data_IF_887839793798
#
_entry.id   IF_887839793798
#
_cell.length_a   1.000
_cell.length_b   1.000
_cell.length_c   1.000
_cell.angle_alpha   90.00
_cell.angle_beta   90.00
_cell.angle_gamma   90.00
#
_symmetry.space_group_name_H-M   'P 1'
#
loop_
_entity.id
_entity.type
_entity.pdbx_description
1 polymer ?
#
# COMPACT_ATOMS: atom_id res chain seq x y z
N UNK A 1 17.58 18.50 -29.79
CA UNK A 1 17.93 17.32 -28.95
C UNK A 1 17.94 16.93 -27.40
N UNK A 2 16.50 16.65 -27.23
CA UNK A 2 16.15 16.92 -26.04
C UNK A 2 16.52 16.31 -25.08
N UNK A 3 17.57 15.95 -24.08
CA UNK A 3 17.61 14.85 -23.34
C UNK A 3 16.31 14.44 -22.03
N UNK A 4 15.73 13.18 -22.45
CA UNK A 4 14.96 12.46 -21.27
C UNK A 4 16.01 12.03 -19.98
N UNK A 5 15.21 13.17 -19.21
CA UNK A 5 15.57 12.87 -17.77
C UNK A 5 14.99 11.70 -17.19
N UNK A 6 15.41 10.40 -17.40
CA UNK A 6 14.95 9.62 -16.51
C UNK A 6 14.43 9.74 -15.07
N UNK A 7 13.71 8.93 -14.71
CA UNK A 7 12.81 9.36 -13.17
C UNK A 7 13.75 9.45 -12.06
N UNK A 8 13.88 10.86 -11.55
CA UNK A 8 14.90 10.83 -10.34
C UNK A 8 14.51 9.90 -9.24
N UNK A 9 16.26 9.29 -9.07
CA UNK A 9 16.65 7.99 -8.20
C UNK A 9 16.06 9.02 -7.37
N UNK A 10 15.00 8.30 -6.23
CA UNK A 10 14.36 8.87 -4.53
C UNK A 10 15.61 8.98 -4.57
N UNK A 11 15.31 9.66 -3.01
CA UNK A 11 16.77 10.10 -1.80
C UNK A 11 16.78 8.50 -0.92
N UNK A 12 17.81 8.63 -0.81
CA UNK A 12 18.31 6.89 0.08
C UNK A 12 18.46 7.95 1.55
N UNK A 13 18.12 7.19 2.66
CA UNK A 13 18.58 7.38 4.03
C UNK A 13 17.62 6.67 5.04
N UNK A 14 17.91 7.30 6.04
CA UNK A 14 17.96 6.25 6.95
C UNK A 14 16.77 6.76 8.15
N UNK A 15 16.06 5.94 8.30
CA UNK A 15 15.23 5.83 9.70
C UNK A 15 15.33 5.70 10.96
N UNK A 16 14.64 5.98 12.00
CA UNK A 16 14.75 4.84 13.43
C UNK A 16 13.46 4.64 14.10
N UNK A 17 13.25 3.52 14.57
CA UNK A 17 12.27 3.15 14.79
C UNK A 17 11.71 4.48 16.07
N UNK A 18 10.55 4.80 16.25
CA UNK A 18 9.84 5.36 17.07
C UNK A 18 9.06 4.34 18.22
N UNK A 19 8.36 3.97 17.57
CA UNK A 19 7.11 3.23 17.89
C UNK A 19 6.83 2.04 17.54
N UNK A 20 5.78 0.61 18.09
CA UNK A 20 4.88 0.11 17.14
C UNK A 20 3.49 -0.20 17.82
N UNK A 21 2.67 -0.14 16.58
CA UNK A 21 1.28 -0.35 17.40
C UNK A 21 0.50 -1.45 16.79
N UNK A 22 0.12 -2.41 17.60
CA UNK A 22 -1.28 -2.94 16.51
C UNK A 22 -2.56 -2.21 16.39
N UNK A 23 -2.81 -2.32 14.84
CA UNK A 23 -3.62 -1.40 14.51
C UNK A 23 -5.24 -2.51 14.35
N UNK A 24 -4.82 -3.79 13.67
CA UNK A 24 -5.52 -4.74 14.27
C UNK A 24 -4.97 -6.05 14.20
N UNK A 25 -5.39 -7.33 14.40
CA UNK A 25 -4.84 -8.27 14.92
C UNK A 25 -3.53 -8.87 13.47
N UNK A 26 -3.51 -8.77 12.43
CA UNK A 26 -3.16 -8.85 11.77
C UNK A 26 -2.11 -7.53 10.94
N UNK A 27 -2.27 -6.33 11.36
CA UNK A 27 -1.76 -5.03 11.25
C UNK A 27 -1.02 -4.83 12.27
N UNK A 28 0.09 -3.82 11.92
CA UNK A 28 0.87 -3.77 12.73
C UNK A 28 1.22 -1.89 11.97
N UNK A 29 1.12 -0.85 12.88
CA UNK A 29 1.69 0.48 12.58
C UNK A 29 2.83 0.89 13.12
N UNK A 30 4.37 0.81 12.31
CA UNK A 30 5.46 1.02 12.90
C UNK A 30 6.16 2.36 12.51
N UNK A 31 5.74 3.53 13.50
CA UNK A 31 6.08 4.99 13.32
C UNK A 31 7.49 4.92 13.65
N UNK A 32 8.17 5.88 12.86
CA UNK A 32 9.78 6.01 12.24
C UNK A 32 9.81 7.69 11.92
N UNK A 33 10.78 7.97 12.62
CA UNK A 33 11.81 9.05 12.22
C UNK A 33 12.72 9.07 11.62
N UNK A 34 12.94 10.31 10.76
CA UNK A 34 13.86 10.64 9.83
C UNK A 34 15.33 11.24 10.14
N UNK A 35 16.11 10.42 9.50
CA UNK A 35 17.42 11.09 10.51
C UNK A 35 18.55 11.79 9.23
N UNK A 36 18.34 10.73 8.03
CA UNK A 36 19.74 11.72 7.40
C UNK A 36 19.23 10.95 5.67
N UNK A 37 18.98 11.68 4.62
CA UNK A 37 19.05 13.44 4.80
C UNK A 37 17.39 13.69 5.02
N UNK A 38 17.27 14.63 5.62
CA UNK A 38 15.79 15.49 5.83
C UNK A 38 15.01 14.81 4.32
N UNK A 39 13.88 14.48 4.50
CA UNK A 39 12.96 13.93 3.76
C UNK A 39 12.20 15.53 3.47
N UNK A 40 12.05 15.32 2.24
CA UNK A 40 11.16 16.46 1.80
C UNK A 40 9.47 15.66 1.57
N UNK A 41 9.01 15.58 3.31
CA UNK A 41 7.58 15.05 3.38
C UNK A 41 6.37 16.37 3.13
N UNK A 42 6.16 16.46 1.57
CA UNK A 42 5.21 17.15 1.24
C UNK A 42 3.97 16.19 1.32
N UNK A 43 3.10 17.00 2.05
CA UNK A 43 1.52 17.11 2.43
C UNK A 43 0.65 16.98 1.72
N UNK A 44 0.88 17.36 0.50
CA UNK A 44 -0.30 17.80 -0.63
C UNK A 44 -0.42 16.70 -1.37
N UNK A 45 0.15 15.38 -1.65
CA UNK A 45 0.16 14.11 -2.57
C UNK A 45 -0.10 12.79 -1.57
N UNK A 46 -1.17 12.44 -1.53
CA UNK A 46 -1.76 10.88 -0.83
C UNK A 46 -1.18 10.20 -1.56
N UNK A 47 -0.81 8.82 -1.00
CA UNK A 47 -0.30 7.39 -1.44
C UNK A 47 1.19 7.75 -1.91
N UNK A 48 2.10 7.77 -1.20
CA UNK A 48 3.42 8.10 -1.24
C UNK A 48 4.07 7.37 -0.52
N UNK A 49 4.99 6.06 -1.40
CA UNK A 49 6.01 4.84 -0.91
C UNK A 49 7.11 5.11 -0.67
N UNK A 50 7.50 4.11 0.20
CA UNK A 50 9.23 3.97 0.60
C UNK A 50 9.33 2.84 0.73
N UNK A 51 10.70 2.52 -0.30
CA UNK A 51 11.49 0.81 -0.64
C UNK A 51 12.34 1.02 0.84
N UNK A 52 11.80 0.07 1.86
CA UNK A 52 12.47 -0.14 3.03
C UNK A 52 13.45 -1.43 3.36
N UNK A 53 14.35 -1.69 3.96
CA UNK A 53 15.41 -2.38 3.46
C UNK A 53 16.47 -2.34 5.22
N UNK A 54 15.41 -3.39 5.93
CA UNK A 54 15.62 -3.28 7.29
C UNK A 54 17.01 -4.10 6.99
N UNK A 55 18.04 -4.04 8.64
CA UNK A 55 19.75 -4.24 8.66
C UNK A 55 19.24 -6.00 7.95
N UNK A 56 20.83 -6.04 7.55
CA UNK A 56 20.37 -8.01 7.54
C UNK A 56 20.81 -8.29 8.43
N UNK A 57 20.05 -9.34 8.98
CA UNK A 57 20.09 -11.01 10.11
C UNK A 57 22.16 -10.98 9.70
N UNK A 58 22.68 -10.95 10.69
CA UNK A 58 24.15 -11.16 10.45
C UNK A 58 23.95 -13.27 10.46
N UNK A 59 24.54 -13.29 9.26
CA UNK A 59 24.48 -14.64 8.78
C UNK A 59 25.85 -14.78 9.05
N UNK A 60 26.07 -16.26 10.14
CA UNK A 60 27.42 -16.99 10.53
C UNK A 60 28.18 -17.35 9.68
N UNK A 61 28.33 -17.24 8.51
CA UNK A 61 29.04 -17.88 8.10
C UNK A 61 29.17 -17.06 6.33
N UNK A 62 28.89 -16.35 6.22
CA UNK A 62 28.66 -15.14 4.70
C UNK A 62 29.84 -14.45 4.59
N UNK A 63 31.00 -15.51 4.14
CA UNK A 63 32.44 -15.19 3.54
C UNK A 63 32.00 -14.36 2.82
N UNK A 64 32.60 -13.05 3.03
CA UNK A 64 32.48 -11.38 2.12
C UNK A 64 32.40 -11.53 0.64
N UNK A 65 31.33 -11.77 -0.04
CA UNK A 65 30.88 -11.37 -0.75
C UNK A 65 29.41 -12.05 -1.56
N UNK A 66 28.85 -10.88 -1.21
CA UNK A 66 27.52 -11.04 -2.05
C UNK A 66 27.26 -9.25 -2.34
N UNK A 67 27.27 -8.88 -4.06
CA UNK A 67 26.72 -7.94 -4.24
C UNK A 67 25.28 -7.70 -4.40
N UNK A 68 24.49 -8.41 -3.53
CA UNK A 68 23.00 -8.68 -3.82
C UNK A 68 22.56 -7.23 -2.44
N UNK A 69 21.47 -6.67 -3.22
CA UNK A 69 20.70 -6.12 -2.45
C UNK A 69 20.25 -6.09 -1.18
N UNK A 70 20.04 -5.41 0.03
CA UNK A 70 19.71 -5.93 0.77
C UNK A 70 17.87 -6.05 0.58
N UNK A 71 17.45 -6.97 1.16
CA UNK A 71 16.08 -7.41 1.14
C UNK A 71 15.32 -6.63 1.62
N UNK A 72 14.41 -5.75 0.53
CA UNK A 72 13.85 -4.77 0.25
C UNK A 72 12.06 -4.64 0.24
N UNK A 73 11.28 -3.78 0.47
CA UNK A 73 10.27 -3.78 0.22
C UNK A 73 9.34 -2.51 0.32
N UNK A 74 8.17 -2.15 -0.85
CA UNK A 74 8.00 -0.69 -1.02
C UNK A 74 6.57 -1.19 -0.17
N UNK A 75 6.59 0.26 0.80
CA UNK A 75 5.36 0.21 1.63
C UNK A 75 4.92 1.38 1.46
N UNK A 76 3.25 2.05 1.61
CA UNK A 76 2.51 3.12 2.12
C UNK A 76 3.19 3.94 3.15
N UNK A 77 3.82 4.92 3.09
CA UNK A 77 3.39 6.21 3.70
C UNK A 77 1.86 6.42 4.19
N UNK A 78 1.61 5.72 5.39
CA UNK A 78 -0.06 5.70 5.89
C UNK A 78 0.08 7.40 6.35
N UNK A 79 0.35 8.06 7.39
CA UNK A 79 0.67 8.82 7.61
C UNK A 79 2.39 9.74 7.60
N UNK A 80 2.19 11.00 7.49
CA UNK A 80 3.41 12.04 7.55
C UNK A 80 3.54 12.98 8.49
N UNK A 81 3.94 13.49 9.19
CA UNK A 81 4.01 14.32 10.34
C UNK A 81 5.38 15.26 9.78
N UNK A 82 5.43 16.47 9.34
CA UNK A 82 6.63 17.00 8.27
C UNK A 82 7.19 17.80 9.50
N UNK A 83 6.04 18.17 10.93
CA UNK A 83 6.61 18.90 11.80
C UNK A 83 7.69 18.18 12.97
N UNK A 84 7.26 16.85 12.81
CA UNK A 84 8.26 16.24 13.95
C UNK A 84 9.04 14.73 12.93
N UNK A 85 9.33 15.00 12.16
CA UNK A 85 10.11 14.31 11.06
C UNK A 85 9.45 12.58 11.27
N UNK A 86 8.16 12.41 11.45
CA UNK A 86 7.57 11.39 11.38
C UNK A 86 7.02 10.66 10.31
N UNK A 87 7.09 9.48 10.67
CA UNK A 87 6.48 8.95 9.44
C UNK A 87 5.40 7.62 10.00
N UNK A 88 4.02 7.13 9.65
CA UNK A 88 3.35 5.57 9.95
C UNK A 88 3.38 5.20 9.08
N UNK A 89 3.50 3.57 9.05
CA UNK A 89 4.06 2.82 7.83
C UNK A 89 3.19 1.88 8.34
N UNK A 90 1.72 1.28 7.58
CA UNK A 90 1.32 0.05 8.04
C UNK A 90 1.99 -1.16 7.23
N UNK A 91 1.83 -2.24 8.27
CA UNK A 91 2.80 -3.98 7.81
C UNK A 91 1.56 -4.81 8.40
N UNK A 92 1.22 -5.40 7.30
CA UNK A 92 0.40 -6.52 7.02
C UNK A 92 1.41 -7.89 7.88
N UNK A 93 0.74 -8.35 8.88
CA UNK A 93 1.88 -9.14 9.83
C UNK A 93 1.56 -10.53 9.13
N UNK A 94 1.49 -11.20 7.70
CA UNK A 94 1.58 -12.35 7.18
C UNK A 94 3.03 -13.26 7.26
N UNK A 95 2.92 -14.52 7.39
CA UNK A 95 4.14 -15.29 7.06
C UNK A 95 5.23 -14.66 8.03
N UNK A 96 6.29 -14.65 7.26
CA UNK A 96 8.00 -14.82 8.15
C UNK A 96 9.06 -14.17 7.97
N UNK A 97 8.34 -12.85 6.63
CA UNK A 97 9.15 -12.84 5.60
C UNK A 97 10.38 -11.46 6.39
N UNK A 98 11.62 -11.49 6.12
CA UNK A 98 12.58 -10.69 6.62
C UNK A 98 11.97 -9.26 7.36
N UNK A 99 10.85 -8.52 6.86
CA UNK A 99 10.73 -7.22 7.27
C UNK A 99 9.46 -7.68 8.29
N UNK A 100 8.87 -8.54 8.28
CA UNK A 100 7.67 -8.82 9.34
C UNK A 100 8.24 -9.54 10.24
N UNK A 101 9.57 -10.54 10.05
CA UNK A 101 10.41 -10.58 11.73
C UNK A 101 10.77 -9.57 12.48
N UNK A 102 11.45 -8.54 11.49
CA UNK A 102 12.06 -7.10 11.92
C UNK A 102 10.91 -6.39 12.81
N UNK A 103 10.02 -6.19 12.08
CA UNK A 103 9.45 -5.10 12.71
C UNK A 103 8.34 -5.73 13.77
N UNK A 104 8.25 -7.36 14.00
CA UNK A 104 8.04 -7.60 15.14
C UNK A 104 8.75 -7.74 16.46
N UNK A 105 9.98 -7.53 16.46
CA UNK A 105 11.30 -7.46 17.07
C UNK A 105 11.80 -6.04 17.23
N UNK A 106 11.16 -5.01 16.39
CA UNK A 106 11.42 -3.86 16.52
C UNK A 106 11.25 -2.90 17.61
N UNK A 107 12.52 -2.19 17.78
CA UNK A 107 12.50 -1.82 19.44
C UNK A 107 12.72 -0.12 19.27
N UNK A 108 12.67 0.99 20.06
CA UNK A 108 13.14 2.57 19.73
C UNK A 108 14.20 2.21 19.44
N UNK A 109 14.98 2.80 18.58
CA UNK A 109 15.99 3.05 18.50
C UNK A 109 16.73 2.90 16.94
N UNK A 110 16.12 1.51 16.91
CA UNK A 110 16.28 0.36 15.53
C UNK A 110 16.39 1.23 14.25
N UNK A 111 17.42 0.48 13.56
CA UNK A 111 17.89 1.58 11.83
C UNK A 111 16.76 1.03 10.94
N UNK A 112 16.35 1.66 10.12
CA UNK A 112 16.01 1.00 9.07
C UNK A 112 16.50 2.41 7.58
N UNK A 113 16.94 1.43 6.84
CA UNK A 113 17.57 2.10 5.50
C UNK A 113 16.05 2.31 4.64
N UNK A 114 15.82 3.42 3.81
CA UNK A 114 14.31 3.54 2.65
C UNK A 114 15.70 4.09 1.47
N UNK A 115 14.82 3.86 0.49
CA UNK A 115 14.42 4.95 -0.67
C UNK A 115 13.24 5.42 -1.36
N UNK A 116 13.22 6.66 -0.87
CA UNK A 116 11.81 7.32 -1.76
C UNK A 116 12.29 8.93 -0.97
N UNK A 117 10.86 9.18 -0.95
CA UNK A 117 9.21 8.64 -1.07
C UNK A 117 9.23 8.86 -2.58
N UNK A 118 8.55 7.93 -3.53
CA UNK A 118 8.12 8.29 -4.94
C UNK A 118 6.79 8.15 -4.58
N UNK A 119 6.05 9.54 -5.54
CA UNK A 119 4.52 9.72 -5.48
C UNK A 119 3.88 8.01 -6.08
N UNK A 120 3.09 7.44 -5.61
CA UNK A 120 1.99 6.25 -6.54
C UNK A 120 0.76 7.24 -6.93
N UNK A 121 0.07 5.85 -8.09
CA UNK A 121 -0.90 6.67 -8.85
C UNK A 121 -2.03 6.90 -7.70
N UNK A 122 -2.90 7.90 -7.67
CA UNK A 122 -4.34 7.89 -7.47
C UNK A 122 -5.60 9.02 -8.16
N UNK A 123 -6.49 8.14 -8.14
CA UNK A 123 -7.93 9.12 -8.71
C UNK A 123 -7.53 10.30 -9.39
N UNK A 124 -7.75 10.71 -10.03
CA UNK A 124 -7.67 11.77 -10.60
C UNK A 124 -8.64 12.93 -9.45
N UNK A 125 -9.99 12.04 -8.97
CA UNK A 125 -10.90 12.90 -8.40
C UNK A 125 -11.94 13.79 -9.16
N UNK A 126 -11.55 13.78 -10.43
CA UNK A 126 -12.13 14.56 -11.38
C UNK A 126 -13.40 13.77 -12.21
N UNK A 127 -13.69 11.91 -12.01
CA UNK A 127 -14.84 11.55 -12.21
C UNK A 127 -15.89 11.81 -11.36
N UNK A 128 -17.16 11.85 -12.04
CA UNK A 128 -18.69 11.31 -11.28
C UNK A 128 -18.69 10.24 -9.72
N UNK A 129 -17.76 9.08 -9.56
CA UNK A 129 -17.50 8.43 -8.69
C UNK A 129 -16.37 7.56 -8.78
N UNK A 130 -15.73 7.10 -7.68
CA UNK A 130 -14.28 6.22 -8.07
C UNK A 130 -14.53 4.52 -7.20
N UNK A 131 -14.46 4.22 -8.04
CA UNK A 131 -14.37 2.78 -7.85
C UNK A 131 -13.33 2.05 -6.87
N UNK A 132 -12.98 1.86 -6.04
CA UNK A 132 -11.20 1.66 -5.35
C UNK A 132 -11.93 0.10 -4.47
N UNK A 133 -10.65 -1.03 -4.74
CA UNK A 133 -10.75 -1.89 -5.07
C UNK A 133 -9.16 -2.97 -4.30
N UNK A 134 -9.29 -3.49 -3.10
CA UNK A 134 -7.66 -3.83 -2.54
C UNK A 134 -8.35 -5.23 -1.43
N UNK A 135 -6.97 -5.26 -1.29
CA UNK A 135 -6.77 -6.55 0.05
C UNK A 135 -6.10 -5.97 0.74
N UNK A 136 -6.27 -6.22 2.04
CA UNK A 136 -5.25 -5.51 3.49
C UNK A 136 -3.92 -4.71 3.38
N UNK A 137 -3.07 -5.70 2.06
CA UNK A 137 -2.00 -4.95 1.46
C UNK A 137 -1.95 -3.34 0.91
N UNK A 138 -3.36 -3.30 0.56
CA UNK A 138 -3.27 -1.53 -0.26
C UNK A 138 -4.10 -0.85 0.72
N UNK A 139 -5.00 -1.48 1.59
CA UNK A 139 -5.58 -1.15 2.73
C UNK A 139 -4.71 0.30 3.74
N UNK A 140 -3.53 0.41 3.36
CA UNK A 140 -2.83 1.71 3.72
C UNK A 140 -3.11 2.98 3.08
N UNK A 141 -3.01 2.33 1.50
CA UNK A 141 -2.87 3.40 0.50
C UNK A 141 -4.78 3.57 0.16
N UNK A 142 -5.46 3.13 0.14
CA UNK A 142 -6.34 3.22 0.32
C UNK A 142 -7.13 4.66 1.16
N UNK A 143 -6.58 3.98 2.60
CA UNK A 143 -6.86 4.54 3.69
C UNK A 143 -6.30 6.41 3.38
N UNK A 144 -4.78 6.78 3.10
CA UNK A 144 -4.44 7.87 2.73
C UNK A 144 -5.03 8.68 1.44
N UNK A 145 -5.54 7.90 0.26
CA UNK A 145 -6.63 8.60 -0.80
C UNK A 145 -7.75 9.00 -0.44
N UNK A 146 -8.59 8.59 0.38
CA UNK A 146 -9.98 8.68 1.06
C UNK A 146 -9.61 9.82 2.22
N UNK A 147 -9.04 9.80 3.24
CA UNK A 147 -8.08 11.37 3.81
C UNK A 147 -8.57 12.21 2.74
N UNK A 148 -7.75 11.93 1.65
CA UNK A 148 -7.46 13.57 0.54
C UNK A 148 -8.38 13.13 -0.58
N UNK A 149 -9.34 12.89 -0.33
CA UNK A 149 -10.88 13.03 -0.94
C UNK A 149 -11.47 14.37 -1.34
N UNK A 150 -12.00 14.57 -2.22
CA UNK A 150 -12.90 15.82 -2.12
C UNK A 150 -14.42 15.41 -1.19
N UNK A 151 -14.60 16.59 -0.60
CA UNK A 151 -15.73 16.40 0.38
C UNK A 151 -17.40 15.90 -0.82
N UNK A 152 -17.90 15.24 -0.82
CA UNK A 152 -19.12 14.50 -1.40
C UNK A 152 -18.92 13.63 -1.85
N UNK A 153 -17.37 13.34 -2.69
CA UNK A 153 -17.38 12.43 -3.75
C UNK A 153 -17.97 11.51 -3.68
N UNK A 154 -18.76 10.74 -4.75
CA UNK A 154 -18.57 9.13 -4.24
C UNK A 154 -17.84 8.17 -4.51
N UNK A 155 -17.15 7.62 -3.45
CA UNK A 155 -16.07 6.66 -3.31
C UNK A 155 -16.79 5.12 -3.05
N UNK A 156 -16.72 3.93 -4.15
CA UNK A 156 -17.45 2.96 -3.82
C UNK A 156 -15.70 1.68 -3.45
N UNK A 157 -15.15 1.73 -1.92
CA UNK A 157 -14.47 0.97 -1.91
C UNK A 157 -14.64 -0.75 -1.59
N UNK A 158 -13.82 -1.71 -2.18
CA UNK A 158 -14.29 -3.10 -1.86
C UNK A 158 -12.88 -3.62 -1.27
N UNK A 159 -13.02 -4.30 0.03
CA UNK A 159 -11.52 -4.74 0.94
C UNK A 159 -11.28 -5.68 0.94
N UNK A 160 -11.08 -6.86 0.73
CA UNK A 160 -10.68 -8.15 1.45
C UNK A 160 -9.80 -8.16 2.86
N UNK A 161 -9.94 -8.67 3.72
CA UNK A 161 -9.06 -8.80 4.72
C UNK A 161 -9.44 -10.39 5.67
N UNK A 162 -8.60 -10.83 6.72
CA UNK A 162 -8.80 -11.74 6.84
C UNK A 162 -9.76 -12.48 7.84
N UNK A 163 -10.38 -11.59 8.52
CA UNK A 163 -11.84 -11.27 9.51
C UNK A 163 -12.63 -10.02 9.57
N UNK A 164 -13.90 -10.15 10.33
CA UNK A 164 -14.32 -8.68 10.50
C UNK A 164 -13.36 -8.24 11.86
N UNK A 165 -12.34 -8.39 12.44
CA UNK A 165 -11.11 -7.84 13.67
C UNK A 165 -10.65 -7.16 12.52
N UNK A 166 -10.23 -7.60 11.41
CA UNK A 166 -9.09 -6.53 10.50
C UNK A 166 -9.81 -5.65 10.20
N UNK A 167 -11.39 -4.94 10.14
CA UNK A 167 -12.05 -4.14 9.39
C UNK A 167 -11.45 -2.71 10.30
N UNK A 168 -11.32 -1.78 9.33
CA UNK A 168 -10.70 -0.47 10.10
C UNK A 168 -11.77 0.89 9.66
N UNK A 169 -11.55 1.53 10.73
CA UNK A 169 -12.60 3.00 10.58
C UNK A 169 -11.85 3.74 9.33
N UNK A 170 -12.13 4.15 8.47
CA UNK A 170 -11.45 5.18 7.52
C UNK A 170 -12.11 6.50 7.29
N UNK A 171 -11.74 7.72 7.34
CA UNK A 171 -11.62 8.73 7.99
C UNK A 171 -11.88 9.24 6.45
N UNK A 172 -12.92 10.02 5.92
CA UNK A 172 -12.90 10.66 4.40
C UNK A 172 -14.06 11.62 4.98
N UNK A 173 -13.94 13.04 3.99
CA UNK A 173 -14.70 13.77 3.78
C UNK A 173 -15.54 13.48 2.77
N UNK A 174 -15.57 12.42 1.59
CA UNK A 174 -16.18 12.16 0.68
C UNK A 174 -17.32 10.90 0.84
N UNK A 175 -18.27 10.52 -0.15
CA UNK A 175 -19.78 10.23 0.49
C UNK A 175 -18.57 8.54 0.28
N UNK A 176 -17.98 8.07 1.13
CA UNK A 176 -17.23 6.77 1.16
C UNK A 176 -18.47 5.48 1.34
N UNK A 177 -17.92 4.61 0.92
CA UNK A 177 -18.84 3.53 1.10
C UNK A 177 -18.25 2.06 1.01
N UNK A 178 -17.72 1.38 1.98
CA UNK A 178 -16.80 0.21 2.15
C UNK A 178 -17.77 -0.97 2.60
N UNK A 179 -17.38 -1.92 1.58
CA UNK A 179 -17.89 -3.26 1.73
C UNK A 179 -16.48 -4.01 1.57
N UNK A 180 -16.54 -4.69 2.87
CA UNK A 180 -15.49 -5.85 3.35
C UNK A 180 -15.89 -6.67 3.16
N UNK A 181 -15.38 -7.95 2.63
CA UNK A 181 -15.01 -9.27 2.27
C UNK A 181 -13.94 -10.07 3.39
N UNK A 182 -14.60 -10.70 3.84
CA UNK A 182 -13.88 -11.64 4.32
C UNK A 182 -13.29 -12.92 4.00
N UNK A 183 -12.31 -13.26 4.17
CA UNK A 183 -11.52 -14.59 3.77
C UNK A 183 -12.09 -16.01 4.84
N UNK A 184 -11.99 -15.84 5.94
CA UNK A 184 -12.52 -16.47 6.86
C UNK A 184 -12.42 -17.59 6.96
N UNK A 185 -10.43 -17.40 7.13
CA UNK A 185 -8.75 -18.72 7.39
C UNK A 185 -9.22 -19.51 6.17
N UNK A 186 -9.61 -18.91 4.52
CA UNK A 186 -9.33 -18.91 3.67
C UNK A 186 -7.60 -18.16 3.08
N UNK A 187 -6.68 -18.63 3.02
CA UNK A 187 -5.72 -18.06 2.39
C UNK A 187 -5.47 -16.92 1.49
N UNK A 188 -5.00 -16.08 1.69
CA UNK A 188 -5.07 -14.45 1.02
C UNK A 188 -4.43 -14.89 -0.38
N UNK A 189 -5.24 -14.38 -0.99
CA UNK A 189 -5.38 -14.09 -3.15
C UNK A 189 -5.86 -15.61 -3.64
N UNK A 190 -6.25 -16.38 -3.07
CA UNK A 190 -7.31 -17.50 -3.12
C UNK A 190 -8.38 -17.87 -3.36
N UNK A 191 -8.98 -16.46 -3.05
CA UNK A 191 -10.56 -16.47 -2.76
C UNK A 191 -11.60 -15.92 -3.89
N UNK A 192 -10.75 -15.18 -5.09
CA UNK A 192 -10.95 -14.46 -5.82
C UNK A 192 -12.08 -13.70 -5.68
N UNK A 193 -12.46 -13.38 -4.30
CA UNK A 193 -13.40 -12.25 -3.96
C UNK A 193 -13.86 -10.63 -4.32
N UNK A 194 -12.42 -10.53 -4.39
CA UNK A 194 -12.48 -8.58 -4.77
C UNK A 194 -12.84 -8.67 -6.27
N UNK A 195 -12.48 -9.63 -7.10
CA UNK A 195 -12.98 -9.92 -8.57
C UNK A 195 -14.73 -10.09 -8.36
N UNK A 196 -14.98 -10.86 -7.89
CA UNK A 196 -16.69 -10.97 -7.98
C UNK A 196 -17.53 -9.90 -7.25
N UNK A 197 -16.69 -9.33 -6.19
CA UNK A 197 -17.65 -8.33 -5.67
C UNK A 197 -17.70 -7.27 -6.61
N UNK A 198 -16.63 -6.76 -6.97
CA UNK A 198 -16.47 -5.85 -8.55
C UNK A 198 -17.54 -5.90 -9.48
N UNK A 199 -17.23 -7.35 -9.94
CA UNK A 199 -18.18 -7.68 -11.52
C UNK A 199 -19.60 -7.82 -10.71
N UNK A 200 -20.58 -7.67 -8.85
CA UNK A 200 -21.50 -7.85 -9.25
C UNK A 200 -21.88 -6.28 -8.13
N UNK A 201 -20.73 -5.35 -8.29
CA UNK A 201 -21.25 -4.03 -7.34
C UNK A 201 -22.41 -3.31 -8.53
N UNK A 202 -23.54 -2.15 -8.36
CA UNK A 202 -23.78 -1.35 -9.27
C UNK A 202 -23.12 -0.07 -9.37
N UNK A 203 -22.36 -0.51 -10.33
CA UNK A 203 -21.31 0.28 -10.94
C UNK A 203 -22.29 1.93 -11.63
N UNK A 204 -21.58 3.14 -10.92
CA UNK A 204 -21.70 4.34 -10.46
C UNK A 204 -22.12 4.61 -11.98
N UNK A 205 -22.95 5.63 -12.32
CA UNK A 205 -23.23 5.81 -13.85
C UNK A 205 -22.24 7.28 -13.70
N UNK A 206 -22.12 7.46 -15.53
CA UNK A 206 -21.53 8.74 -15.72
C UNK A 206 -19.62 7.97 -15.79
N UNK A 207 -18.69 9.23 -15.50
CA UNK A 207 -17.24 8.83 -15.77
C UNK A 207 -16.44 8.18 -14.09
N UNK A 208 -15.76 7.13 -14.25
CA UNK A 208 -15.31 6.46 -12.90
C UNK A 208 -14.00 6.32 -12.89
N UNK A 209 -13.08 6.51 -12.22
CA UNK A 209 -11.99 6.22 -11.75
C UNK A 209 -11.92 4.95 -11.23
N UNK A 210 -11.02 3.85 -11.41
CA UNK A 210 -10.80 2.85 -10.66
C UNK A 210 -9.25 2.75 -10.34
N UNK A 211 -9.34 2.81 -8.84
CA UNK A 211 -7.75 2.09 -8.33
C UNK A 211 -7.84 0.78 -7.37
N UNK A 212 -7.14 -0.06 -7.96
CA UNK A 212 -7.22 -1.32 -8.14
C UNK A 212 -5.74 -2.09 -7.37
N UNK A 213 -5.74 -2.37 -6.05
CA UNK A 213 -4.14 -2.49 -5.50
C UNK A 213 -4.54 -3.80 -4.66
N UNK A 214 -3.42 -4.67 -5.06
CA UNK A 214 -3.72 -6.26 -4.39
C UNK A 214 -2.57 -7.40 -5.32
N UNK A 215 -3.18 -8.62 -5.21
CA UNK A 215 -2.66 -9.91 -6.01
C UNK A 215 -2.97 -9.52 -6.96
N UNK A 216 -1.56 -9.77 -7.87
CA UNK A 216 -1.41 -9.52 -8.90
C UNK A 216 -2.27 -10.59 -10.60
N UNK A 217 -2.54 -11.51 -10.05
CA UNK A 217 -3.51 -12.22 -10.98
C UNK A 217 -5.03 -11.36 -10.58
N UNK A 218 -5.84 -11.28 -9.36
CA UNK A 218 -6.78 -10.74 -8.92
C UNK A 218 -6.66 -9.66 -9.62
N UNK A 219 -5.44 -8.55 -9.40
CA UNK A 219 -5.39 -6.97 -9.84
C UNK A 219 -5.82 -7.19 -11.63
N UNK A 220 -4.98 -8.03 -12.16
CA UNK A 220 -5.24 -7.74 -13.23
C UNK A 220 -6.13 -8.80 -14.44
N UNK A 221 -7.56 -9.55 -13.55
CA UNK A 221 -8.24 -9.55 -13.31
C UNK A 221 -9.06 -8.66 -13.87
N UNK A 222 -9.53 -7.75 -12.50
CA UNK A 222 -9.78 -6.89 -12.37
C UNK A 222 -10.10 -6.23 -13.67
N UNK A 223 -8.82 -5.18 -13.50
CA UNK A 223 -8.30 -4.22 -14.24
C UNK A 223 -8.68 -4.60 -16.31
N UNK A 224 -8.80 -5.71 -16.28
CA UNK A 224 -9.71 -6.64 -17.92
C UNK A 224 -10.78 -6.10 -17.54
N UNK A 225 -11.80 -6.54 -16.97
CA UNK A 225 -12.95 -6.30 -17.09
C UNK A 225 -13.46 -4.49 -16.73
N UNK A 226 -12.71 -3.67 -15.62
CA UNK A 226 -12.69 -2.55 -15.34
C UNK A 226 -13.25 -1.86 -17.24
N UNK A 227 -11.69 -2.24 -17.97
CA UNK A 227 -11.48 -1.68 -19.40
C UNK A 227 -12.09 -2.22 -20.65
N UNK A 228 -13.03 -3.45 -20.46
CA UNK A 228 -13.67 -4.41 -21.20
C UNK A 228 -14.80 -4.14 -20.95
N UNK A 229 -15.70 -4.53 -20.13
CA UNK A 229 -17.31 -4.39 -19.73
C UNK A 229 -17.61 -3.32 -19.06
N UNK A 230 -16.59 -2.49 -18.61
CA UNK A 230 -17.47 -0.89 -18.03
C UNK A 230 -16.73 -0.16 -18.85
N UNK A 231 -15.82 -0.23 -19.94
CA UNK A 231 -15.24 0.59 -20.58
C UNK A 231 -14.43 1.95 -20.04
N UNK A 232 -13.68 1.76 -19.24
CA UNK A 232 -13.57 2.88 -18.13
C UNK A 232 -12.02 3.39 -19.07
N UNK A 233 -12.22 4.56 -18.69
CA UNK A 233 -10.76 4.90 -20.00
C UNK A 233 -9.52 4.90 -19.61
N UNK A 234 -8.26 4.87 -20.28
CA UNK A 234 -7.45 4.46 -19.61
C UNK A 234 -6.82 5.35 -18.68
N UNK A 235 -7.04 6.48 -18.84
CA UNK A 235 -6.47 7.72 -17.95
C UNK A 235 -7.30 7.72 -16.86
N UNK A 236 -8.06 6.91 -16.20
CA UNK A 236 -8.81 6.59 -15.31
C UNK A 236 -8.01 4.88 -14.41
N UNK A 237 -7.81 4.68 -15.25
CA UNK A 237 -7.84 3.29 -14.79
C UNK A 237 -6.29 3.07 -13.91
N UNK A 238 -6.19 2.93 -12.85
CA UNK A 238 -4.97 2.53 -12.03
C UNK A 238 -4.89 1.14 -11.00
N UNK A 239 -3.69 0.44 -11.37
CA UNK A 239 -3.97 -0.65 -11.57
C UNK A 239 -2.69 -1.74 -10.89
N UNK A 240 -2.53 -2.27 -10.00
CA UNK A 240 -1.09 -2.42 -8.79
C UNK A 240 -1.29 -3.65 -8.27
N UNK A 241 -0.38 -4.55 -9.01
CA UNK A 241 0.32 -6.17 -7.88
C UNK A 241 1.27 -6.21 -7.12
N UNK A 242 0.58 -5.65 -6.10
CA UNK A 242 1.41 -5.43 -4.77
C UNK A 242 2.19 -6.55 -4.37
N UNK A 243 1.27 -7.65 -4.99
CA UNK A 243 2.20 -9.07 -4.05
C UNK A 243 1.88 -10.06 -5.29
N UNK A 244 2.03 -11.37 -5.06
CA UNK A 244 1.78 -12.44 -6.35
C UNK A 244 2.14 -13.58 -5.74
N UNK A 245 1.07 -14.37 -5.31
CA UNK A 245 0.73 -15.50 -4.62
C UNK A 245 2.15 -16.69 -5.24
N UNK A 246 2.38 -17.28 -3.94
CA UNK A 246 3.59 -18.29 -4.83
C UNK A 246 5.09 -17.33 -4.69
N UNK A 247 5.33 -16.23 -4.51
CA UNK A 247 6.73 -15.56 -4.66
C UNK A 247 6.82 -15.12 -3.14
N UNK A 248 8.42 -15.15 -3.11
CA UNK A 248 9.02 -14.81 -2.05
C UNK A 248 8.29 -13.32 -1.07
N UNK A 249 8.36 -13.50 0.16
CA UNK A 249 7.52 -12.07 0.81
C UNK A 249 6.16 -11.77 0.66
N UNK A 250 5.51 -12.35 -0.39
CA UNK A 250 3.93 -12.47 -0.35
C UNK A 250 3.21 -12.55 0.99
N UNK A 251 2.21 -12.18 0.84
CA UNK A 251 1.10 -12.91 1.95
C UNK A 251 1.31 -14.43 1.75
N UNK A 252 1.10 -14.89 2.74
CA UNK A 252 0.86 -16.78 2.61
C UNK A 252 -0.62 -16.88 3.47
#
# INVERSE_FOLDING_TARGET
>A
MLAATGPARGAVGRLRAVATTQVTPAMLRLTVQVEEPHLPLDPSGPNRVLRLSPPAEPEPDAGVLSGARPASRTYTIRRADPASDRLDIDVVLHGDGLFVRWVRGAAPGDPLDFTGPRPHAVPSFEADAVVMVTDETGLPALAAIVEAAPAGLPIHAVVEVADAAEEQALTSAADLRVGWLHRDGAPAGTTGALERAVRSLDWPAGAVDVWVAGEAGEVRSIRRFAATDRAVERGRLHAFGYWRLGRAGSPS
#
